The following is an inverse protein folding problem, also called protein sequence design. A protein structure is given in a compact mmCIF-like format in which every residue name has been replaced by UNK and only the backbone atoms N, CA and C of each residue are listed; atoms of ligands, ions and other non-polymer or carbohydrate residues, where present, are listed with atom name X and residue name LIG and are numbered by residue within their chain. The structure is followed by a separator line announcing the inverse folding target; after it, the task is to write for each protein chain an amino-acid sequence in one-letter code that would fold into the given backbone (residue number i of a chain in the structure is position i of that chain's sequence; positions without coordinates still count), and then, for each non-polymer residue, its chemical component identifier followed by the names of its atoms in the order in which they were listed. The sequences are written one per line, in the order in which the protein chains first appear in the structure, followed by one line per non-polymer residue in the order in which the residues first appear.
data_IF_037466943116
#
_entry.id   IF_037466943116
#
_cell.length_a   1.000
_cell.length_b   1.000
_cell.length_c   1.000
_cell.angle_alpha   90.00
_cell.angle_beta   90.00
_cell.angle_gamma   90.00
#
_symmetry.space_group_name_H-M   'P 1'
#
loop_
_entity.id
_entity.type
_entity.pdbx_description
1 polymer ?
#
# COMPACT_ATOMS: atom_id res chain seq x y z
N UNK A 1 -2.45 -15.43 -10.26
CA UNK A 1 -1.77 -14.92 -11.17
C UNK A 1 -0.42 -14.97 -11.16
N UNK A 2 0.12 -14.99 -11.92
CA UNK A 2 1.97 -15.77 -11.76
C UNK A 2 2.98 -14.33 -11.33
N UNK A 3 3.41 -14.50 -10.72
CA UNK A 3 4.48 -13.54 -10.24
C UNK A 3 5.16 -12.51 -11.60
N UNK A 4 5.65 -13.31 -12.34
CA UNK A 4 5.89 -12.47 -14.05
C UNK A 4 4.98 -12.19 -14.74
N UNK A 5 3.69 -12.90 -14.61
CA UNK A 5 2.68 -11.73 -15.41
C UNK A 5 2.16 -10.95 -14.64
N UNK A 6 2.30 -10.54 -13.61
CA UNK A 6 1.94 -9.23 -12.67
C UNK A 6 3.06 -8.07 -13.03
N UNK A 7 4.38 -8.66 -12.80
CA UNK A 7 5.74 -7.99 -13.20
C UNK A 7 5.08 -7.05 -14.74
N UNK A 8 4.92 -8.05 -15.97
CA UNK A 8 4.40 -8.04 -17.33
C UNK A 8 3.39 -6.98 -17.42
N UNK A 9 2.41 -7.27 -16.57
CA UNK A 9 1.42 -6.15 -16.52
C UNK A 9 1.74 -4.84 -16.13
N UNK A 10 2.29 -4.58 -15.50
CA UNK A 10 2.82 -3.32 -14.48
C UNK A 10 3.77 -2.46 -15.39
N UNK A 11 4.77 -3.55 -16.22
CA UNK A 11 5.34 -2.75 -17.40
C UNK A 11 4.65 -2.15 -18.24
N UNK A 12 3.17 -2.09 -18.68
CA UNK A 12 2.36 -2.12 -19.20
C UNK A 12 1.30 -1.05 -19.15
N UNK A 13 1.18 -0.89 -18.29
CA UNK A 13 0.85 0.36 -17.36
C UNK A 13 0.74 1.47 -16.98
N UNK A 14 2.53 1.68 -16.81
CA UNK A 14 2.97 2.82 -16.98
C UNK A 14 3.65 3.01 -18.34
N UNK A 15 2.83 4.26 -18.81
CA UNK A 15 3.81 5.03 -20.04
C UNK A 15 3.94 6.73 -19.79
N UNK A 16 5.57 6.89 -20.00
CA UNK A 16 6.12 8.17 -19.11
C UNK A 16 5.48 8.32 -17.77
N UNK A 17 5.67 7.66 -17.15
CA UNK A 17 5.46 7.59 -15.66
C UNK A 17 3.82 7.90 -15.19
N UNK A 18 3.15 7.71 -16.01
CA UNK A 18 1.39 7.79 -15.91
C UNK A 18 0.69 6.25 -16.53
N UNK A 19 0.10 6.45 -15.74
CA UNK A 19 -1.23 5.05 -15.61
C UNK A 19 -2.15 5.39 -16.67
N UNK A 20 -1.97 4.71 -17.74
CA UNK A 20 -2.81 4.89 -19.00
C UNK A 20 -3.60 4.15 -18.75
N UNK A 21 -3.98 3.19 -17.80
CA UNK A 21 -5.13 2.44 -17.49
C UNK A 21 -5.77 2.59 -16.49
N UNK A 22 -7.38 3.09 -16.62
CA UNK A 22 -8.08 3.61 -15.38
C UNK A 22 -8.78 1.96 -14.19
N UNK A 23 -7.96 0.76 -14.55
CA UNK A 23 -8.06 -0.48 -13.70
C UNK A 23 -7.11 -0.99 -13.63
N UNK A 24 -6.02 -0.35 -12.86
CA UNK A 24 -4.82 -0.23 -12.68
C UNK A 24 -4.92 -1.21 -11.49
N UNK A 25 -4.75 -2.05 -11.16
CA UNK A 25 -4.61 -2.85 -9.77
C UNK A 25 -3.63 -2.07 -8.78
N UNK A 26 -3.71 -2.02 -7.17
CA UNK A 26 -2.73 -1.51 -6.41
C UNK A 26 -1.21 -2.79 -6.71
N UNK A 27 -0.17 -2.07 -6.40
CA UNK A 27 1.20 -3.05 -6.38
C UNK A 27 1.31 -3.63 -5.40
N UNK A 28 1.15 -3.35 -4.17
CA UNK A 28 1.28 -3.29 -2.77
C UNK A 28 -0.18 -3.93 -2.05
N UNK A 29 -0.11 -4.67 -1.28
CA UNK A 29 -1.26 -4.96 -0.22
C UNK A 29 -0.53 -5.42 1.01
N UNK A 30 -1.57 -5.15 1.90
CA UNK A 30 -1.41 -5.06 3.49
C UNK A 30 -1.71 -6.52 3.89
N UNK A 31 -1.20 -7.31 4.12
CA UNK A 31 -1.84 -8.61 4.50
C UNK A 31 -2.22 -8.94 5.94
N UNK A 32 -3.38 -8.50 6.05
CA UNK A 32 -3.83 -8.29 7.74
C UNK A 32 -3.58 -9.39 8.51
N UNK A 33 -2.96 -10.29 8.21
CA UNK A 33 -3.44 -11.97 9.10
C UNK A 33 -1.44 -11.84 9.23
N UNK A 34 -0.86 -12.23 8.39
CA UNK A 34 0.40 -11.65 8.86
C UNK A 34 1.30 -10.37 9.12
N UNK A 35 0.25 -9.56 9.29
CA UNK A 35 0.90 -7.78 8.98
C UNK A 35 2.38 -8.03 8.51
N UNK A 36 2.03 -7.92 6.93
CA UNK A 36 3.16 -7.61 6.37
C UNK A 36 2.93 -6.95 5.34
N UNK A 37 3.48 -6.21 4.46
CA UNK A 37 3.27 -5.92 2.77
C UNK A 37 3.65 -6.92 2.15
N UNK A 38 2.27 -6.96 0.67
CA UNK A 38 2.78 -8.49 -0.24
C UNK A 38 2.45 -8.31 -1.59
N UNK A 39 2.40 -8.60 -2.45
CA UNK A 39 2.27 -7.67 -4.04
C UNK A 39 1.02 -8.04 -4.44
N UNK A 40 0.01 -7.25 -4.64
CA UNK A 40 -1.33 -7.52 -5.38
C UNK A 40 -1.75 -8.92 -5.96
N UNK A 41 -0.80 -9.69 -6.76
CA UNK A 41 -1.19 -10.72 -7.24
C UNK A 41 -1.31 -12.11 -6.42
N UNK A 42 -1.23 -11.62 -4.98
CA UNK A 42 -0.70 -12.75 -3.48
C UNK A 42 -2.08 -12.63 -2.76
N UNK A 43 -2.82 -11.11 -3.01
CA UNK A 43 -4.17 -10.86 -2.63
C UNK A 43 -5.43 -11.41 -3.67
N UNK A 44 -5.58 -12.69 -3.46
CA UNK A 44 -7.10 -13.28 -4.20
C UNK A 44 -8.11 -12.45 -3.79
N UNK A 45 -8.61 -12.34 -2.60
CA UNK A 45 -10.02 -12.45 -1.95
C UNK A 45 -10.25 -11.59 -0.64
N UNK A 46 -11.02 -10.97 -0.18
CA UNK A 46 -11.26 -10.40 1.27
C UNK A 46 -10.64 -9.38 0.88
N UNK A 47 -10.28 -8.12 -0.40
CA UNK A 47 -9.51 -7.27 -0.48
C UNK A 47 -10.29 -5.60 0.19
N UNK A 48 -9.84 -4.81 0.80
CA UNK A 48 -10.73 -3.71 1.29
C UNK A 48 -9.42 -2.34 1.14
N UNK A 49 -10.17 -1.37 0.64
CA UNK A 49 -9.06 -0.32 0.25
C UNK A 49 -9.39 1.15 1.90
N UNK A 50 -8.26 1.42 1.74
CA UNK A 50 -8.17 2.33 3.48
C UNK A 50 -7.83 3.74 2.36
N UNK A 51 -8.67 4.85 2.24
CA UNK A 51 -8.07 6.21 1.64
C UNK A 51 -7.86 7.35 3.06
N UNK A 52 -6.51 8.03 2.41
CA UNK A 52 -6.39 9.22 3.22
C UNK A 52 -6.41 10.42 2.70
N UNK A 53 -6.80 10.64 1.70
CA UNK A 53 -7.07 11.14 0.27
C UNK A 53 -7.86 12.68 0.56
N UNK A 54 -8.36 12.48 1.92
CA UNK A 54 -9.61 13.46 2.40
C UNK A 54 -9.17 14.34 3.33
N UNK A 55 -7.80 13.87 4.06
CA UNK A 55 -7.39 14.30 5.10
C UNK A 55 -6.25 15.51 4.80
N UNK A 56 -6.08 16.67 5.15
CA UNK A 56 -4.97 16.83 5.19
C UNK A 56 -3.65 16.88 5.36
N UNK A 57 -2.50 17.09 5.19
CA UNK A 57 -0.99 16.79 4.93
C UNK A 57 -0.89 17.27 6.46
N UNK A 58 -1.37 18.46 7.17
CA UNK A 58 -1.14 18.75 9.01
C UNK A 58 -1.57 17.72 9.51
N UNK A 59 -2.57 17.26 9.22
CA UNK A 59 -3.19 15.78 10.06
C UNK A 59 -2.85 14.65 9.72
N UNK A 60 -1.92 14.57 9.05
CA UNK A 60 -1.37 13.08 8.55
C UNK A 60 0.09 13.44 9.52
N UNK A 61 0.66 12.20 9.96
CA UNK A 61 1.90 11.92 10.51
C UNK A 61 2.59 10.68 10.34
N UNK A 62 3.36 10.58 9.53
CA UNK A 62 4.43 9.73 9.62
C UNK A 62 5.00 8.78 10.05
N UNK A 63 4.48 7.67 10.34
CA UNK A 63 5.05 6.48 10.94
C UNK A 63 5.54 5.36 10.56
N UNK A 64 7.02 5.28 10.93
CA UNK A 64 7.67 4.08 10.77
C UNK A 64 7.32 2.63 11.19
N UNK A 65 6.99 1.98 10.15
CA UNK A 65 6.26 0.64 11.13
C UNK A 65 7.02 -0.67 10.70
N UNK A 66 7.18 -1.72 11.66
CA UNK A 66 7.68 -3.26 11.62
C UNK A 66 6.99 -4.05 10.18
N UNK A 67 5.32 -3.19 9.82
CA UNK A 67 4.71 -4.11 8.42
C UNK A 67 5.61 -4.02 7.21
N UNK A 68 6.44 -2.82 7.08
CA UNK A 68 6.91 -2.74 5.88
C UNK A 68 8.68 -2.83 6.03
N UNK A 69 9.21 -3.47 6.85
CA UNK A 69 10.75 -3.67 7.77
C UNK A 69 10.95 -2.61 8.17
N UNK A 70 10.45 -1.08 8.44
CA UNK A 70 10.87 0.07 8.15
C UNK A 70 11.82 0.42 7.29
N UNK A 71 11.33 0.20 6.25
CA UNK A 71 11.73 0.68 4.79
C UNK A 71 11.07 2.00 4.06
N UNK A 72 10.28 2.53 4.62
CA UNK A 72 10.08 4.20 4.78
C UNK A 72 8.81 4.24 5.38
N UNK A 73 8.42 5.63 5.83
CA UNK A 73 7.50 5.72 6.96
C UNK A 73 6.28 5.93 6.23
N UNK A 74 5.06 5.52 6.96
CA UNK A 74 3.74 5.52 6.56
C UNK A 74 2.86 6.45 7.44
N UNK A 75 2.37 7.46 6.36
CA UNK A 75 1.79 8.38 6.92
C UNK A 75 0.10 8.16 7.69
N UNK A 76 -0.07 8.36 8.51
CA UNK A 76 -1.28 7.80 9.18
C UNK A 76 -1.81 9.11 9.63
N UNK A 77 -3.58 9.30 10.26
CA UNK A 77 -3.56 10.85 10.74
C UNK A 77 -3.07 10.47 11.99
N UNK A 78 -2.39 11.45 12.59
CA UNK A 78 -1.88 12.27 13.95
C UNK A 78 -1.97 11.01 15.06
N UNK A 79 -4.06 10.39 15.36
CA UNK A 79 -4.08 10.21 16.27
C UNK A 79 -4.67 8.96 16.15
N UNK A 80 -4.41 8.18 14.57
CA UNK A 80 -4.93 6.82 14.56
C UNK A 80 -3.82 5.36 14.24
N UNK A 81 -3.57 4.31 15.16
CA UNK A 81 -3.13 3.45 15.31
C UNK A 81 -3.43 2.53 14.29
N UNK A 82 -2.02 2.23 13.54
CA UNK A 82 -2.23 1.32 12.65
C UNK A 82 -2.98 -0.28 13.18
N UNK A 83 -2.46 -0.91 14.50
CA UNK A 83 -2.91 -1.95 15.28
C UNK A 83 -4.50 -2.11 15.28
N UNK A 84 -4.92 -0.90 15.74
CA UNK A 84 -6.17 -0.58 15.84
C UNK A 84 -7.00 -0.76 14.47
N UNK A 85 -6.33 0.00 13.45
CA UNK A 85 -6.93 -0.57 11.95
C UNK A 85 -7.27 -1.88 11.65
N UNK A 86 -5.85 -2.40 11.98
CA UNK A 86 -5.92 -3.53 11.30
C UNK A 86 -7.03 -4.47 11.80
N UNK A 87 -7.13 -4.09 13.75
CA UNK A 87 -7.89 -4.98 14.46
C UNK A 87 -9.55 -5.17 13.62
N UNK A 88 -9.71 -3.71 13.34
CA UNK A 88 -11.23 -3.46 13.33
C UNK A 88 -11.70 -3.91 11.70
N UNK A 89 -10.23 -3.97 10.26
CA UNK A 89 -10.14 -4.43 9.71
C UNK A 89 -10.61 -6.19 9.32
N UNK A 90 -9.62 -6.49 10.38
CA UNK A 90 -9.98 -8.53 10.99
C UNK A 90 -11.52 -9.09 11.39
N UNK A 91 -11.69 -7.59 12.00
CA UNK A 91 -13.00 -8.04 12.72
C UNK A 91 -14.07 -7.72 11.89
N UNK A 92 -13.81 -6.87 10.14
CA UNK A 92 -14.36 -6.70 9.08
C UNK A 92 -14.45 -7.88 8.32
N UNK A 93 -13.57 -8.77 8.60
CA UNK A 93 -13.17 -10.04 7.85
C UNK A 93 -12.67 -9.48 6.58
N UNK A 94 -11.79 -8.78 6.46
CA UNK A 94 -11.09 -8.07 5.20
C UNK A 94 -9.60 -8.84 5.76
N UNK A 95 -9.14 -9.56 4.67
CA UNK A 95 -7.89 -10.40 4.57
C UNK A 95 -6.29 -9.37 4.25
N UNK A 96 -6.90 -8.95 3.35
CA UNK A 96 -5.84 -7.84 2.64
C UNK A 96 -6.43 -6.38 2.57
N UNK A 97 -5.74 -5.46 2.99
CA UNK A 97 -5.76 -3.92 2.61
C UNK A 97 -5.53 -3.35 1.74
N UNK A 98 -5.47 -2.63 0.66
CA UNK A 98 -4.63 -1.73 0.19
C UNK A 98 -4.81 -0.56 0.74
N UNK A 99 -4.01 -0.02 1.35
CA UNK A 99 -3.43 1.36 2.23
C UNK A 99 -3.12 2.29 1.23
N UNK A 100 -4.05 3.10 0.87
CA UNK A 100 -3.18 4.43 0.35
C UNK A 100 -1.76 4.64 0.23
N UNK A 101 -1.23 4.56 1.62
CA UNK A 101 -0.18 4.88 2.25
C UNK A 101 0.93 3.68 1.91
N UNK A 102 0.51 2.69 1.14
CA UNK A 102 1.78 1.44 1.11
C UNK A 102 2.11 1.53 -0.22
N UNK A 103 1.40 2.66 -1.02
CA UNK A 103 1.33 2.26 -2.54
C UNK A 103 2.51 3.94 -2.48
N UNK A 104 3.23 3.91 -4.00
CA UNK A 104 4.44 4.25 -4.76
C UNK A 104 4.35 6.14 -5.02
N UNK A 105 4.03 6.76 -3.63
CA UNK A 105 4.53 7.98 -3.70
C UNK A 105 5.06 8.70 -2.55
N UNK A 106 5.91 8.26 -1.77
CA UNK A 106 5.81 9.00 -0.20
C UNK A 106 7.01 9.14 -0.05
N UNK A 107 7.29 10.66 0.16
CA UNK A 107 8.84 11.32 0.25
C UNK A 107 9.73 10.61 1.91
N UNK A 108 10.99 10.41 1.70
CA UNK A 108 11.49 10.03 2.99
C UNK A 108 11.17 8.55 2.90
N UNK A 109 12.57 7.71 3.52
CA UNK A 109 12.63 6.64 3.45
C UNK A 109 13.92 6.09 3.19
N UNK A 110 14.41 4.67 3.31
CA UNK A 110 15.36 4.11 3.04
C UNK A 110 15.65 3.38 1.43
N UNK A 111 14.17 3.76 1.16
CA UNK A 111 13.30 2.92 0.05
C UNK A 111 13.54 4.28 -1.15
N UNK A 112 13.58 5.34 -1.23
CA UNK A 112 13.46 6.45 -1.80
C UNK A 112 13.78 6.16 -3.50
N UNK A 113 15.40 5.98 -3.28
CA UNK A 113 15.79 4.65 -4.56
C UNK A 113 14.57 3.72 -5.66
N UNK A 114 13.81 3.10 -4.56
CA UNK A 114 12.82 2.39 -5.47
C UNK A 114 11.69 3.26 -5.98
N UNK A 115 11.54 4.35 -5.54
CA UNK A 115 10.52 5.48 -5.77
C UNK A 115 11.14 5.97 -7.45
N UNK A 116 12.07 5.53 -8.10
CA UNK A 116 12.36 5.75 -9.31
C UNK A 116 12.40 4.84 -10.43
N UNK A 117 12.38 3.08 -9.62
CA UNK A 117 12.22 2.58 -10.29
C UNK A 117 10.41 1.52 -10.21
N UNK A 118 9.63 2.54 -10.18
CA UNK A 118 8.23 2.14 -9.46
C UNK A 118 7.21 3.32 -10.39
#
# INVERSE_FOLDING_TARGET
MREEEGRKMWGRVLVHDRMTTPHTPPRRMWDLYANRVVLYWVAHEGRCAISHAWVDEKDRGDVMTPTNGKGWPVPVLKDADLDLIRTEMLNHEAQYAWLDVLCLRQQGGNGEHLRLEE
#
